data_IF_428484740852
#
_entry.id   IF_428484740852
#
_cell.length_a   1.000
_cell.length_b   1.000
_cell.length_c   1.000
_cell.angle_alpha   90.00
_cell.angle_beta   90.00
_cell.angle_gamma   90.00
#
_symmetry.space_group_name_H-M   'P 1'
#
loop_
_entity.id
_entity.type
_entity.pdbx_description
1 polymer ?
#
# COMPACT_ATOMS: atom_id res chain seq x y z
N UNK A 1 -35.67 1.54 -1.73
CA UNK A 1 -35.71 0.97 -2.97
C UNK A 1 -35.83 1.73 -4.13
N UNK A 2 -35.58 3.29 -4.25
CA UNK A 2 -35.96 3.47 -5.65
C UNK A 2 -34.44 4.12 -5.28
N UNK A 3 -33.53 4.68 -4.38
CA UNK A 3 -32.27 4.96 -4.24
C UNK A 3 -31.16 4.14 -5.29
N UNK A 4 -31.13 2.80 -4.61
CA UNK A 4 -30.51 1.57 -5.80
C UNK A 4 -30.79 2.07 -6.82
N UNK A 5 -31.72 1.73 -7.57
CA UNK A 5 -32.07 1.96 -9.01
C UNK A 5 -31.57 3.12 -9.46
N UNK A 6 -31.46 4.10 -9.08
CA UNK A 6 -31.11 5.14 -9.72
C UNK A 6 -29.31 5.42 -9.67
N UNK A 7 -28.60 4.52 -8.87
CA UNK A 7 -27.54 4.24 -8.88
C UNK A 7 -26.87 3.72 -9.71
N UNK A 8 -27.38 2.37 -10.03
CA UNK A 8 -27.21 0.93 -10.97
C UNK A 8 -27.81 1.59 -12.55
N UNK A 9 -28.63 2.58 -12.51
CA UNK A 9 -28.63 2.87 -13.54
C UNK A 9 -27.94 4.16 -14.22
N UNK A 10 -27.11 4.71 -13.43
CA UNK A 10 -26.20 5.64 -13.74
C UNK A 10 -25.13 4.65 -13.72
N UNK A 11 -24.56 3.82 -12.98
CA UNK A 11 -23.30 2.90 -13.27
C UNK A 11 -23.37 2.16 -14.53
N UNK A 12 -25.05 1.63 -14.81
CA UNK A 12 -24.94 1.06 -16.69
C UNK A 12 -25.04 1.65 -17.60
N UNK A 13 -25.04 3.29 -17.44
CA UNK A 13 -24.95 4.05 -18.72
C UNK A 13 -23.21 4.16 -18.75
N UNK A 14 -22.50 4.49 -17.65
CA UNK A 14 -20.95 4.57 -17.43
C UNK A 14 -20.38 3.23 -18.27
N UNK A 15 -20.91 2.10 -18.25
CA UNK A 15 -20.23 0.74 -18.70
C UNK A 15 -20.22 1.03 -19.96
N UNK A 16 -21.78 1.09 -20.42
CA UNK A 16 -21.81 1.46 -21.81
C UNK A 16 -21.06 2.11 -22.78
N UNK A 17 -20.93 3.40 -22.33
CA UNK A 17 -19.65 4.29 -22.48
C UNK A 17 -18.90 4.06 -23.07
N UNK A 18 -17.97 3.51 -21.86
CA UNK A 18 -16.53 2.36 -22.28
C UNK A 18 -16.81 1.71 -23.61
N UNK A 19 -17.95 1.21 -23.74
CA UNK A 19 -17.96 0.19 -24.63
C UNK A 19 -18.03 0.35 -26.15
N UNK A 20 -18.38 1.70 -26.87
CA UNK A 20 -18.71 2.54 -27.38
C UNK A 20 -17.51 2.72 -28.56
N UNK A 21 -16.60 2.74 -27.55
CA UNK A 21 -15.04 3.72 -28.20
C UNK A 21 -14.22 2.65 -28.58
N UNK A 22 -14.48 1.29 -28.87
CA UNK A 22 -13.98 0.59 -30.59
C UNK A 22 -14.93 -0.01 -31.49
N UNK A 23 -14.38 0.36 -32.39
CA UNK A 23 -14.93 0.63 -33.92
C UNK A 23 -15.71 1.09 -34.46
N UNK A 24 -14.99 1.84 -35.75
CA UNK A 24 -15.69 3.06 -36.58
C UNK A 24 -17.24 2.40 -37.17
N UNK A 25 -17.89 3.54 -37.96
CA UNK A 25 -18.41 3.97 -39.13
C UNK A 25 -19.40 4.54 -39.14
N UNK A 26 -19.49 5.83 -39.85
CA UNK A 26 -19.88 7.19 -40.22
C UNK A 26 -21.14 7.52 -39.88
N UNK A 27 -21.71 8.62 -39.49
CA UNK A 27 -22.94 8.70 -38.81
C UNK A 27 -23.01 10.56 -38.13
N UNK A 28 -23.72 11.39 -38.14
CA UNK A 28 -23.44 12.49 -38.04
C UNK A 28 -24.24 12.21 -36.71
N UNK A 29 -23.40 12.75 -35.62
CA UNK A 29 -24.14 12.82 -33.70
C UNK A 29 -24.93 14.45 -33.88
N UNK A 30 -26.09 14.21 -32.93
CA UNK A 30 -26.45 15.62 -33.45
C UNK A 30 -25.71 16.27 -31.89
N UNK A 31 -24.86 17.69 -32.25
CA UNK A 31 -24.05 17.88 -30.76
C UNK A 31 -24.93 18.84 -29.97
N UNK A 32 -25.94 18.26 -29.10
CA UNK A 32 -26.02 19.03 -28.23
C UNK A 32 -24.60 19.02 -27.41
N UNK A 33 -24.12 20.33 -27.16
CA UNK A 33 -23.20 20.90 -25.89
C UNK A 33 -23.60 20.79 -24.85
N UNK A 34 -23.75 19.71 -24.51
CA UNK A 34 -23.22 19.88 -22.58
C UNK A 34 -21.86 19.71 -22.73
N UNK A 35 -20.82 19.78 -22.92
CA UNK A 35 -19.67 19.31 -22.29
C UNK A 35 -19.55 19.06 -20.86
N UNK A 36 -19.80 17.97 -21.06
CA UNK A 36 -19.39 17.29 -19.62
C UNK A 36 -17.88 17.39 -19.23
N UNK A 37 -17.64 18.31 -18.55
CA UNK A 37 -16.31 18.37 -18.12
C UNK A 37 -16.01 17.48 -16.86
N UNK A 38 -14.78 16.51 -18.15
CA UNK A 38 -14.41 15.37 -17.23
C UNK A 38 -13.56 15.84 -16.53
N UNK A 39 -13.80 15.63 -14.90
CA UNK A 39 -12.33 16.18 -13.51
C UNK A 39 -11.14 15.99 -14.10
N UNK A 40 -10.66 17.43 -13.92
CA UNK A 40 -8.80 17.52 -14.69
C UNK A 40 -8.34 17.37 -13.87
N UNK A 41 -8.32 16.60 -12.31
CA UNK A 41 -7.39 17.04 -10.86
C UNK A 41 -6.65 15.93 -10.44
N UNK A 42 -5.47 16.43 -9.69
CA UNK A 42 -5.58 15.34 -8.93
C UNK A 42 -5.40 15.61 -7.68
N UNK A 43 -5.48 14.30 -6.89
CA UNK A 43 -6.00 14.13 -5.15
C UNK A 43 -4.18 14.37 -4.34
N UNK A 44 -3.98 15.40 -3.78
CA UNK A 44 -2.95 15.44 -3.52
C UNK A 44 -3.07 15.07 -1.33
N UNK A 45 -2.58 13.68 -0.91
CA UNK A 45 -2.65 14.12 0.58
C UNK A 45 -1.12 14.19 1.36
N UNK A 46 -1.70 14.57 2.27
CA UNK A 46 -0.18 15.35 2.94
C UNK A 46 0.01 14.23 4.03
N UNK A 47 1.77 14.44 4.45
CA UNK A 47 1.78 13.42 5.70
C UNK A 47 0.93 13.72 6.98
N UNK A 48 0.47 15.19 6.99
CA UNK A 48 -0.72 15.25 8.35
C UNK A 48 -1.70 15.19 8.22
N UNK A 49 -2.10 14.35 6.98
CA UNK A 49 -3.49 13.40 6.72
C UNK A 49 -4.15 14.33 6.34
N UNK A 50 -3.95 15.85 6.05
CA UNK A 50 -4.95 16.82 5.17
C UNK A 50 -5.47 16.42 3.39
N UNK A 51 -6.21 16.28 2.84
CA UNK A 51 -6.58 15.57 1.37
C UNK A 51 -7.00 16.54 0.87
N UNK A 52 -6.03 17.26 0.09
CA UNK A 52 -6.98 18.16 -1.21
C UNK A 52 -7.36 17.80 -2.52
N UNK A 53 -8.11 18.53 -3.80
CA UNK A 53 -7.95 18.76 -5.11
C UNK A 53 -6.79 19.14 -5.44
N UNK A 54 -6.58 19.32 -6.32
CA UNK A 54 -5.43 20.27 -7.65
C UNK A 54 -6.08 20.26 -9.01
N UNK A 55 -5.86 21.38 -9.53
CA UNK A 55 -6.63 20.93 -11.05
C UNK A 55 -5.29 20.55 -11.63
N UNK A 56 -4.95 19.92 -12.80
CA UNK A 56 -3.85 20.23 -13.57
C UNK A 56 -4.33 19.41 -15.25
N UNK A 57 -3.50 19.25 -15.85
CA UNK A 57 -3.33 18.97 -16.96
C UNK A 57 -2.16 18.02 -17.16
N UNK A 58 -2.18 16.60 -17.59
CA UNK A 58 -1.35 15.57 -17.69
C UNK A 58 -0.27 16.15 -18.11
N UNK A 59 -0.01 17.10 -19.07
CA UNK A 59 1.38 17.20 -19.68
C UNK A 59 2.09 18.30 -19.23
N UNK A 60 2.08 18.59 -17.82
CA UNK A 60 2.26 19.67 -17.15
C UNK A 60 3.73 18.82 -16.22
N UNK A 61 4.38 19.82 -15.53
CA UNK A 61 5.89 19.37 -15.26
C UNK A 61 5.37 19.14 -13.36
N UNK A 62 5.52 18.16 -12.73
CA UNK A 62 6.07 18.34 -11.32
C UNK A 62 6.30 19.46 -10.54
N UNK A 63 7.34 20.42 -11.08
CA UNK A 63 7.17 21.42 -10.54
C UNK A 63 6.24 22.36 -10.97
N UNK A 64 5.14 22.39 -12.06
CA UNK A 64 4.40 23.11 -12.17
C UNK A 64 2.97 22.50 -11.40
N UNK A 65 2.65 21.71 -10.55
CA UNK A 65 1.91 20.68 -9.47
C UNK A 65 2.37 21.53 -8.80
N UNK A 66 3.61 21.26 -8.01
CA UNK A 66 4.29 21.57 -6.63
C UNK A 66 3.95 23.18 -6.23
N UNK A 67 4.21 24.02 -7.86
CA UNK A 67 3.91 25.40 -7.84
C UNK A 67 2.20 25.86 -7.15
N UNK A 68 0.98 25.02 -8.24
CA UNK A 68 -0.12 24.70 -7.68
C UNK A 68 -0.49 24.87 -6.22
N UNK A 69 0.00 23.56 -5.58
CA UNK A 69 0.07 23.59 -4.43
C UNK A 69 0.56 24.70 -3.55
N UNK A 70 1.64 25.30 -3.62
CA UNK A 70 2.21 26.18 -2.45
C UNK A 70 1.42 27.37 -2.83
N UNK A 71 0.50 27.92 -3.81
CA UNK A 71 -0.62 28.40 -4.30
C UNK A 71 -1.64 28.24 -3.29
N UNK A 72 -1.94 27.18 -3.02
CA UNK A 72 -2.43 26.34 -2.32
C UNK A 72 -2.74 26.16 -0.75
N UNK A 73 -1.90 25.74 -0.42
CA UNK A 73 -1.41 25.57 1.03
C UNK A 73 -0.28 26.04 1.84
N UNK A 74 0.20 26.92 0.93
CA UNK A 74 1.43 28.12 1.67
C UNK A 74 2.42 27.70 2.08
N UNK A 75 2.93 26.01 1.33
CA UNK A 75 4.27 25.09 1.40
C UNK A 75 4.88 25.64 0.76
N UNK A 76 6.58 25.84 0.97
CA UNK A 76 7.75 26.60 -0.39
C UNK A 76 7.99 25.41 -1.28
N UNK A 77 7.76 25.60 -2.75
CA UNK A 77 7.98 24.33 -3.29
C UNK A 77 9.28 23.51 -3.54
N UNK A 78 10.37 24.43 -2.71
CA UNK A 78 11.30 23.18 -2.84
C UNK A 78 11.52 22.62 -0.99
N UNK A 79 9.90 22.64 -0.32
CA UNK A 79 9.80 21.82 0.92
C UNK A 79 8.79 20.92 0.59
N UNK A 80 8.38 21.15 -0.25
CA UNK A 80 7.78 19.77 -1.24
C UNK A 80 8.35 18.67 -1.88
N UNK A 81 8.05 17.29 -0.88
CA UNK A 81 8.08 16.23 -2.13
C UNK A 81 6.73 15.08 -2.60
N UNK A 82 6.79 15.03 -3.46
CA UNK A 82 5.66 14.41 -3.70
C UNK A 82 6.56 12.94 -4.23
N UNK A 83 5.29 12.01 -3.91
CA UNK A 83 5.13 10.53 -4.26
C UNK A 83 4.78 9.81 -4.84
N UNK A 84 4.51 9.46 -5.93
CA UNK A 84 4.02 8.29 -6.45
C UNK A 84 4.86 6.79 -6.37
N UNK A 85 3.71 6.04 -5.87
CA UNK A 85 4.39 4.69 -5.86
C UNK A 85 5.36 4.18 -4.69
N UNK A 86 5.33 5.49 -4.02
CA UNK A 86 6.48 5.16 -3.04
C UNK A 86 7.37 5.72 -3.32
N UNK A 87 7.86 5.82 -4.63
CA UNK A 87 9.19 7.16 -5.01
C UNK A 87 8.77 8.40 -5.35
N UNK A 88 9.82 8.93 -4.78
CA UNK A 88 10.03 10.56 -4.88
C UNK A 88 9.66 10.65 -6.69
N UNK A 89 9.51 11.77 -6.90
CA UNK A 89 8.94 11.99 -8.48
C UNK A 89 9.47 13.33 -8.82
N UNK A 90 10.10 13.34 -9.66
CA UNK A 90 11.23 14.39 -10.33
C UNK A 90 10.16 15.73 -10.95
N UNK A 91 11.26 16.78 -10.45
CA UNK A 91 10.16 18.13 -10.94
C UNK A 91 10.68 18.27 -12.50
N UNK A 92 11.40 17.57 -13.18
CA UNK A 92 11.25 18.07 -15.00
C UNK A 92 10.10 17.25 -15.63
N UNK A 93 9.90 16.33 -15.13
CA UNK A 93 9.22 15.24 -15.65
C UNK A 93 7.69 15.50 -15.21
N UNK A 94 7.05 14.77 -16.56
CA UNK A 94 5.22 15.37 -16.88
C UNK A 94 4.59 14.54 -15.72
N UNK A 95 3.36 15.00 -15.31
CA UNK A 95 2.59 13.84 -15.13
C UNK A 95 2.43 12.64 -15.45
N UNK A 96 2.14 13.03 -16.74
CA UNK A 96 2.09 11.86 -17.74
C UNK A 96 3.18 10.60 -17.98
N UNK A 97 4.39 11.11 -17.74
CA UNK A 97 5.71 9.92 -17.64
C UNK A 97 5.80 9.23 -16.92
N UNK A 98 4.74 9.30 -15.58
CA UNK A 98 4.94 8.66 -14.73
C UNK A 98 3.29 7.83 -14.68
N UNK A 99 2.71 7.96 -15.67
CA UNK A 99 1.10 7.74 -15.45
C UNK A 99 -0.03 8.07 -14.76
N UNK A 100 0.27 9.10 -14.37
CA UNK A 100 -0.73 9.84 -13.45
C UNK A 100 -2.05 9.90 -14.50
N UNK A 101 -2.89 9.64 -13.48
CA UNK A 101 -4.23 10.17 -14.68
C UNK A 101 -5.49 10.77 -13.24
N UNK A 102 -5.98 11.72 -14.19
CA UNK A 102 -6.87 12.29 -13.01
C UNK A 102 -8.00 11.32 -12.11
N UNK A 103 -7.85 12.17 -10.58
CA UNK A 103 -8.11 11.16 -9.54
C UNK A 103 -7.56 10.64 -9.05
N UNK A 104 -5.49 10.33 -9.75
CA UNK A 104 -4.83 9.59 -9.21
C UNK A 104 -4.70 10.43 -7.72
N UNK A 105 -3.88 9.88 -6.36
CA UNK A 105 -3.62 10.28 -5.42
C UNK A 105 -2.12 10.47 -5.04
N UNK A 106 -1.14 11.23 -4.90
CA UNK A 106 -0.25 11.71 -4.59
C UNK A 106 0.06 12.29 -3.51
N UNK A 107 1.11 11.52 -2.97
CA UNK A 107 1.60 11.78 -1.57
C UNK A 107 2.56 12.97 -1.17
N UNK A 108 2.27 14.27 -0.25
CA UNK A 108 2.97 15.49 -0.09
C UNK A 108 3.66 14.82 1.16
N UNK A 109 4.91 15.17 1.28
CA UNK A 109 5.73 15.21 2.31
C UNK A 109 6.40 16.62 2.55
N UNK A 110 6.40 16.83 3.27
CA UNK A 110 7.01 18.61 4.15
C UNK A 110 8.55 18.28 4.23
N UNK A 111 9.73 18.97 3.66
CA UNK A 111 10.47 18.85 4.18
C UNK A 111 11.11 20.04 4.93
N UNK A 112 10.72 20.00 6.64
CA UNK A 112 11.38 20.90 7.29
C UNK A 112 12.87 21.01 7.18
N UNK A 113 13.55 21.91 7.98
CA UNK A 113 14.82 22.74 7.69
C UNK A 113 15.78 21.35 8.42
N UNK A 114 15.40 19.93 8.51
CA UNK A 114 16.33 18.92 9.21
C UNK A 114 16.13 17.72 7.80
N UNK A 115 14.68 17.83 7.35
CA UNK A 115 14.45 16.72 6.62
C UNK A 115 13.44 15.46 6.85
N UNK A 116 13.05 14.79 5.66
CA UNK A 116 11.74 13.84 6.16
C UNK A 116 12.54 11.91 6.90
N UNK A 117 12.96 12.64 8.45
CA UNK A 117 13.85 12.15 9.31
C UNK A 117 12.83 10.83 9.83
N UNK A 118 11.79 10.56 9.81
CA UNK A 118 10.72 8.94 10.37
C UNK A 118 10.14 8.60 9.00
N UNK A 119 9.49 7.09 9.75
CA UNK A 119 8.84 6.89 8.94
C UNK A 119 7.32 7.21 9.44
N UNK A 120 6.87 8.22 8.46
CA UNK A 120 5.29 8.67 9.16
C UNK A 120 4.43 7.86 8.26
N UNK A 121 3.43 7.55 9.27
CA UNK A 121 2.01 7.04 8.84
C UNK A 121 1.16 7.57 9.62
N UNK A 122 -0.70 8.63 8.96
CA UNK A 122 -1.23 8.92 9.68
C UNK A 122 -1.72 8.17 10.33
N UNK A 123 -1.85 8.59 11.97
CA UNK A 123 -2.56 8.21 12.75
C UNK A 123 -4.09 7.46 12.48
N UNK A 124 -5.11 8.04 11.82
CA UNK A 124 -6.28 7.37 11.40
C UNK A 124 -6.17 5.98 10.33
N UNK A 125 -5.10 5.61 9.86
CA UNK A 125 -4.36 4.67 9.00
C UNK A 125 -4.14 3.69 10.32
N UNK A 126 -4.13 3.77 12.17
CA UNK A 126 -3.51 3.33 12.80
C UNK A 126 -4.60 2.76 13.62
N UNK A 127 -4.41 1.43 14.46
CA UNK A 127 -5.60 1.00 15.49
C UNK A 127 -4.61 0.30 16.85
N UNK A 128 -3.98 1.58 17.70
CA UNK A 128 -3.06 1.34 18.92
C UNK A 128 -3.47 0.48 19.59
N UNK A 129 -5.02 -0.27 19.37
CA UNK A 129 -5.54 -1.33 20.71
C UNK A 129 -5.09 -2.77 20.07
N UNK A 130 -4.55 -2.70 18.68
CA UNK A 130 -4.22 -3.92 17.86
C UNK A 130 -2.81 -3.57 18.38
N UNK A 131 -1.35 -2.91 18.87
CA UNK A 131 -0.06 -3.01 18.63
C UNK A 131 0.21 -4.00 19.79
N UNK A 132 1.11 -4.88 18.87
CA UNK A 132 1.70 -5.99 19.64
C UNK A 132 3.53 -5.91 19.58
N UNK A 133 3.94 -5.79 20.69
CA UNK A 133 5.05 -6.13 20.88
C UNK A 133 5.55 -7.34 21.03
N UNK A 134 6.16 -7.74 20.37
CA UNK A 134 7.29 -9.23 19.57
C UNK A 134 8.68 -9.09 20.25
N UNK A 135 9.48 -7.92 20.46
CA UNK A 135 10.73 -7.90 20.68
C UNK A 135 11.58 -8.99 21.40
N UNK A 136 10.98 -9.37 22.45
CA UNK A 136 11.15 -10.34 24.17
C UNK A 136 10.47 -11.47 24.13
N UNK A 137 9.31 -11.72 22.96
CA UNK A 137 8.54 -12.65 23.23
C UNK A 137 8.80 -14.13 22.71
N UNK A 138 8.72 -15.10 23.71
CA UNK A 138 8.48 -16.35 23.78
C UNK A 138 7.26 -17.24 23.88
N UNK A 139 7.10 -17.77 23.58
CA UNK A 139 5.75 -18.46 23.01
C UNK A 139 6.32 -19.87 23.37
N UNK A 140 6.96 -20.37 24.29
CA UNK A 140 7.72 -21.49 24.97
C UNK A 140 7.03 -23.12 23.61
N UNK A 141 7.17 -22.45 22.68
CA UNK A 141 6.84 -23.39 21.47
C UNK A 141 5.64 -23.67 21.28
N UNK A 142 4.72 -23.06 21.50
CA UNK A 142 3.42 -22.99 21.02
C UNK A 142 3.43 -22.62 19.68
N UNK A 143 2.49 -23.19 19.14
CA UNK A 143 2.20 -23.07 17.38
C UNK A 143 1.17 -22.35 16.95
N UNK A 144 1.24 -21.30 16.57
CA UNK A 144 0.02 -20.41 16.13
C UNK A 144 -0.58 -20.90 14.60
N UNK A 145 -1.78 -20.79 14.46
CA UNK A 145 -2.51 -20.86 13.21
C UNK A 145 -3.34 -19.59 12.62
N UNK A 146 -2.97 -19.28 11.29
CA UNK A 146 -4.26 -18.21 10.35
C UNK A 146 -3.92 -18.85 9.17
N UNK A 147 -5.74 -19.11 9.01
CA UNK A 147 -6.12 -19.23 7.86
C UNK A 147 -5.37 -20.75 7.27
N UNK A 148 -5.63 -22.14 8.74
CA UNK A 148 -5.16 -23.14 8.52
C UNK A 148 -3.42 -23.07 7.84
N UNK A 149 -2.51 -22.55 8.07
CA UNK A 149 -1.62 -22.53 8.21
C UNK A 149 -0.46 -21.66 8.75
N UNK A 150 0.79 -22.15 9.38
CA UNK A 150 1.48 -21.78 10.46
C UNK A 150 1.84 -20.84 10.69
N UNK A 151 1.12 -19.67 11.26
CA UNK A 151 1.29 -18.42 11.79
C UNK A 151 3.00 -18.06 12.38
N UNK A 152 3.85 -17.82 11.52
CA UNK A 152 5.55 -17.40 12.25
C UNK A 152 5.29 -16.30 13.05
N UNK A 153 4.82 -15.78 13.87
CA UNK A 153 4.54 -14.52 14.87
C UNK A 153 6.42 -14.15 14.23
N UNK A 154 6.47 -12.28 14.33
CA UNK A 154 7.46 -11.65 14.07
C UNK A 154 8.20 -11.49 14.86
N UNK A 155 8.80 -12.90 15.56
CA UNK A 155 9.79 -12.38 16.86
C UNK A 155 10.72 -11.35 16.25
N UNK A 156 11.03 -10.52 17.63
CA UNK A 156 11.99 -9.60 17.62
C UNK A 156 11.90 -8.27 16.93
N UNK A 157 10.55 -8.12 16.88
CA UNK A 157 9.78 -6.82 16.04
C UNK A 157 8.51 -6.70 17.36
N UNK A 158 8.64 -5.13 16.86
CA UNK A 158 7.74 -4.01 17.25
C UNK A 158 6.44 -4.21 16.32
N UNK A 159 5.29 -4.85 16.41
CA UNK A 159 4.09 -4.53 15.18
C UNK A 159 3.17 -3.80 15.95
N UNK A 160 3.15 -2.81 14.91
CA UNK A 160 1.52 -1.70 14.85
C UNK A 160 0.97 -1.68 13.85
N UNK A 161 -0.45 -1.82 14.55
CA UNK A 161 -1.69 -2.43 13.63
C UNK A 161 -2.33 -1.34 13.12
N UNK A 162 -2.44 -1.53 11.26
CA UNK A 162 -3.12 -0.98 10.77
C UNK A 162 -4.60 -0.63 10.72
N UNK A 163 -5.14 0.29 10.55
CA UNK A 163 -6.72 0.25 10.62
C UNK A 163 -6.90 0.11 9.39
N UNK A 164 -7.86 -1.43 9.67
CA UNK A 164 -8.70 -1.91 8.12
C UNK A 164 -9.97 -1.66 8.12
N UNK A 165 -10.23 -1.45 9.26
CA UNK A 165 -11.64 -1.95 9.17
C UNK A 165 -13.10 -0.81 8.10
N UNK A 166 -13.57 -1.92 7.49
CA UNK A 166 -14.09 -1.79 6.15
C UNK A 166 -13.26 -0.45 5.16
N UNK A 167 -11.56 -1.20 5.32
CA UNK A 167 -11.19 -0.70 3.91
C UNK A 167 -11.29 -1.82 2.75
N UNK A 168 -11.89 -2.54 2.99
CA UNK A 168 -12.25 -4.07 2.22
C UNK A 168 -13.31 -4.23 2.51
N UNK A 169 -13.96 -5.10 1.17
CA UNK A 169 -14.98 -5.63 0.93
C UNK A 169 -15.84 -6.06 2.04
N UNK A 170 -15.26 -6.90 3.00
CA UNK A 170 -15.41 -7.30 4.64
C UNK A 170 -14.46 -7.37 5.31
N UNK A 171 -14.76 -7.94 6.88
CA UNK A 171 -13.50 -8.73 7.50
C UNK A 171 -13.24 -9.97 8.01
N UNK A 172 -14.25 -10.61 7.35
CA UNK A 172 -13.48 -11.83 7.03
C UNK A 172 -12.68 -12.76 7.53
N UNK A 173 -11.71 -12.02 5.95
CA UNK A 173 -10.14 -12.10 6.18
C UNK A 173 -9.41 -12.23 7.07
N UNK A 174 -10.15 -11.48 8.18
CA UNK A 174 -9.16 -10.80 9.44
C UNK A 174 -9.75 -11.84 10.30
N UNK A 175 -10.84 -11.75 10.64
CA UNK A 175 -11.40 -12.38 11.66
C UNK A 175 -12.13 -13.45 11.73
N UNK A 176 -12.54 -13.90 10.38
CA UNK A 176 -13.19 -15.44 9.84
C UNK A 176 -14.72 -15.10 9.73
N UNK A 177 -15.23 -16.19 10.42
CA UNK A 177 -16.88 -16.07 10.53
C UNK A 177 -17.06 -16.87 11.74
N UNK A 178 -16.49 -17.13 12.74
CA UNK A 178 -16.41 -18.01 13.43
C UNK A 178 -15.64 -17.39 14.75
N UNK A 179 -15.74 -17.75 16.05
CA UNK A 179 -15.27 -16.73 17.52
C UNK A 179 -13.90 -17.75 17.36
N UNK A 180 -12.60 -17.14 17.73
CA UNK A 180 -11.26 -17.95 17.80
C UNK A 180 -11.19 -18.69 19.09
N UNK A 181 -11.53 -19.88 19.36
CA UNK A 181 -11.42 -21.28 20.17
C UNK A 181 -9.85 -20.85 21.57
N UNK A 182 -9.08 -20.56 20.78
CA UNK A 182 -7.48 -20.38 21.03
C UNK A 182 -7.14 -19.63 20.46
N UNK A 183 -6.06 -18.82 21.31
CA UNK A 183 -5.29 -18.03 20.08
C UNK A 183 -4.24 -18.39 19.46
N UNK A 184 -3.96 -19.88 19.78
CA UNK A 184 -3.20 -20.58 18.22
C UNK A 184 -3.94 -21.23 17.38
N UNK A 185 -5.35 -21.27 17.42
CA UNK A 185 -6.18 -21.84 16.53
C UNK A 185 -6.41 -21.10 15.49
N UNK A 186 -6.54 -21.32 14.37
CA UNK A 186 -7.29 -21.15 12.75
C UNK A 186 -8.71 -20.72 13.17
N UNK A 187 -9.18 -19.98 12.67
CA UNK A 187 -10.98 -20.01 12.38
C UNK A 187 -11.54 -19.70 10.82
N UNK A 188 -12.57 -20.65 10.61
CA UNK A 188 -12.97 -20.52 9.12
C UNK A 188 -12.67 -19.42 8.37
N UNK A 189 -12.37 -19.32 7.30
CA UNK A 189 -12.26 -17.81 6.25
C UNK A 189 -11.52 -17.09 6.68
N UNK A 190 -10.80 -16.93 7.69
CA UNK A 190 -9.71 -15.82 7.85
C UNK A 190 -8.59 -16.31 6.65
N UNK A 191 -7.85 -15.37 6.31
CA UNK A 191 -6.47 -15.69 5.45
C UNK A 191 -5.42 -15.94 6.22
N UNK A 192 -4.40 -16.21 6.03
CA UNK A 192 -3.24 -16.85 6.29
C UNK A 192 -2.42 -15.62 6.44
N UNK A 193 -1.50 -15.83 7.26
CA UNK A 193 -0.14 -14.71 7.13
C UNK A 193 0.65 -14.54 6.77
N UNK A 194 1.28 -13.54 6.08
CA UNK A 194 2.57 -13.16 5.64
C UNK A 194 3.02 -12.16 5.47
N UNK A 195 4.27 -11.87 5.12
CA UNK A 195 5.34 -10.44 5.38
C UNK A 195 5.71 -9.85 4.07
N UNK A 196 6.12 -8.94 3.63
CA UNK A 196 6.35 -8.21 2.60
C UNK A 196 7.54 -7.24 2.73
N UNK A 197 9.02 -7.34 2.45
CA UNK A 197 10.04 -6.49 2.75
C UNK A 197 10.03 -5.43 2.09
N UNK A 198 10.09 -4.22 1.94
CA UNK A 198 9.70 -2.91 1.36
C UNK A 198 10.96 -1.72 1.83
N UNK A 199 10.77 -0.49 1.27
CA UNK A 199 11.30 1.11 1.67
C UNK A 199 10.43 1.40 2.38
N UNK A 200 10.91 2.33 3.14
CA UNK A 200 10.47 3.07 3.94
C UNK A 200 9.39 3.87 3.31
N UNK A 201 9.26 4.70 2.27
CA UNK A 201 8.57 5.31 1.56
C UNK A 201 7.05 4.50 1.29
N UNK A 202 7.27 2.77 0.35
CA UNK A 202 6.67 1.92 -0.12
C UNK A 202 6.08 1.25 1.00
N UNK A 203 6.34 1.71 2.32
CA UNK A 203 5.47 1.38 3.61
C UNK A 203 4.39 1.61 3.56
N UNK A 204 4.83 3.32 3.51
CA UNK A 204 3.64 4.52 4.01
C UNK A 204 2.46 4.17 2.68
N UNK A 205 2.96 4.05 1.71
CA UNK A 205 1.64 3.84 0.40
C UNK A 205 1.06 2.78 0.25
N UNK A 206 1.62 1.71 0.81
CA UNK A 206 0.57 0.46 0.51
C UNK A 206 0.07 0.72 1.92
N UNK A 207 0.11 1.16 3.24
CA UNK A 207 -0.41 1.19 4.22
C UNK A 207 -1.65 2.19 4.01
N UNK A 208 -1.74 3.18 3.41
CA UNK A 208 -2.41 3.73 2.79
C UNK A 208 -3.75 3.47 1.69
N UNK A 209 -3.07 3.05 1.00
CA UNK A 209 -3.67 2.33 -0.54
C UNK A 209 -3.60 0.58 -0.66
N UNK A 210 -2.95 0.00 -0.17
CA UNK A 210 -2.88 -1.31 -0.49
C UNK A 210 -2.05 -1.37 -1.70
N UNK A 211 -1.81 -2.70 -2.22
CA UNK A 211 -0.83 -3.02 -3.08
C UNK A 211 -1.23 -2.70 -4.03
N UNK A 212 -0.39 -2.20 -5.33
CA UNK A 212 -0.77 -1.56 -6.60
C UNK A 212 0.72 -2.56 -7.31
N UNK A 213 0.13 -3.41 -8.34
CA UNK A 213 0.58 -3.97 -9.44
C UNK A 213 1.36 -3.70 -10.74
N UNK A 214 0.81 -2.21 -10.78
CA UNK A 214 1.69 -1.45 -11.70
C UNK A 214 3.11 -0.52 -11.42
N UNK A 215 3.14 -0.71 -9.85
CA UNK A 215 4.02 -0.34 -9.13
C UNK A 215 5.33 -1.10 -8.84
N UNK A 216 5.21 -1.98 -9.20
CA UNK A 216 6.02 -3.46 -9.36
C UNK A 216 6.65 -3.72 -10.91
N UNK A 217 7.99 -3.55 -10.06
CA UNK A 217 9.16 -3.53 -11.74
C UNK A 217 9.49 -5.15 -12.14
N UNK A 218 9.41 -6.16 -11.13
CA UNK A 218 10.45 -7.06 -11.08
C UNK A 218 9.69 -7.95 -10.73
N UNK A 219 9.14 -9.60 -11.63
CA UNK A 219 8.18 -11.13 -11.69
C UNK A 219 9.30 -12.00 -11.80
N UNK A 220 10.18 -12.57 -10.88
CA UNK A 220 10.96 -13.53 -11.10
C UNK A 220 10.68 -14.82 -11.11
N UNK A 221 9.34 -15.05 -10.61
CA UNK A 221 8.85 -16.47 -10.15
C UNK A 221 7.67 -16.27 -11.11
N UNK A 222 6.94 -15.26 -11.74
CA UNK A 222 5.80 -14.73 -12.27
C UNK A 222 5.18 -13.73 -11.84
N UNK A 223 4.23 -13.01 -12.82
CA UNK A 223 3.74 -11.45 -12.46
C UNK A 223 2.61 -11.68 -11.07
N UNK A 224 2.53 -11.02 -10.13
CA UNK A 224 2.05 -10.97 -8.71
C UNK A 224 2.71 -10.13 -8.00
N UNK A 225 2.23 -10.14 -7.10
CA UNK A 225 2.88 -9.33 -5.25
C UNK A 225 3.28 -10.56 -4.69
N UNK A 226 4.73 -10.43 -4.05
CA UNK A 226 5.30 -10.74 -3.60
C UNK A 226 5.82 -11.17 -2.19
N UNK A 227 5.13 -11.85 -1.36
CA UNK A 227 5.16 -12.04 0.66
C UNK A 227 6.24 -13.13 0.74
N UNK A 228 5.89 -13.15 2.06
CA UNK A 228 6.59 -14.81 2.27
C UNK A 228 5.73 -15.60 3.73
N UNK A 229 5.87 -15.95 4.21
CA UNK A 229 5.80 -16.91 5.55
C UNK A 229 6.25 -16.70 6.99
N UNK A 230 7.49 -16.02 6.43
CA UNK A 230 8.45 -16.00 7.23
C UNK A 230 9.21 -14.06 7.02
N UNK A 231 9.01 -13.52 8.37
CA UNK A 231 9.39 -12.63 8.05
C UNK A 231 10.83 -11.98 8.11
N UNK A 232 11.78 -13.10 8.33
CA UNK A 232 13.19 -13.26 8.08
C UNK A 232 13.87 -13.55 6.75
N UNK A 233 13.05 -13.76 5.61
CA UNK A 233 12.51 -13.96 4.83
C UNK A 233 12.40 -12.63 3.95
N UNK A 234 11.30 -12.12 4.40
CA UNK A 234 10.94 -10.21 4.12
C UNK A 234 11.70 -9.58 4.33
N UNK A 235 12.64 -9.68 5.42
CA UNK A 235 13.49 -8.82 5.58
C UNK A 235 14.92 -8.43 5.12
N UNK A 236 15.17 -9.08 4.59
CA UNK A 236 16.46 -9.34 3.28
C UNK A 236 15.45 -8.06 2.11
N UNK A 237 14.45 -7.68 1.61
CA UNK A 237 14.25 -6.99 0.66
C UNK A 237 13.43 -6.01 1.48
N UNK A 238 13.74 -5.49 2.77
CA UNK A 238 13.54 -4.33 3.36
C UNK A 238 14.65 -3.39 3.71
N UNK A 239 14.19 -2.20 3.27
CA UNK A 239 15.81 -1.12 3.32
C UNK A 239 15.73 -0.68 4.54
N UNK A 240 16.57 -0.60 4.81
CA UNK A 240 17.55 0.51 6.24
C UNK A 240 17.27 2.09 6.04
N UNK A 241 16.55 2.38 7.56
CA UNK A 241 16.79 3.42 7.19
C UNK A 241 17.03 4.47 8.71
N UNK A 242 17.42 5.24 8.40
CA UNK A 242 17.78 6.39 10.07
C UNK A 242 16.81 6.82 10.81
N UNK A 243 16.83 7.06 11.98
CA UNK A 243 15.68 7.50 12.61
C UNK A 243 16.61 8.44 13.78
N UNK A 244 16.45 9.09 14.43
CA UNK A 244 17.03 9.56 16.03
C UNK A 244 18.35 8.56 16.38
N UNK A 245 19.84 8.86 15.03
CA UNK A 245 20.46 8.16 15.32
C UNK A 245 20.40 6.46 15.09
N UNK A 246 19.71 5.81 15.13
CA UNK A 246 19.53 4.28 15.14
C UNK A 246 18.79 3.96 13.69
N UNK A 247 19.08 2.63 13.14
CA UNK A 247 19.01 2.31 12.25
C UNK A 247 18.11 1.58 12.10
N UNK A 248 16.92 1.23 11.12
CA UNK A 248 15.91 0.12 11.48
C UNK A 248 15.22 0.30 9.88
N UNK A 249 14.36 -1.22 10.22
CA UNK A 249 13.73 -1.51 9.10
C UNK A 249 12.34 -1.93 9.27
N UNK A 250 11.88 -1.84 7.73
CA UNK A 250 10.30 -1.97 8.18
C UNK A 250 9.48 -3.01 6.92
N UNK A 251 8.54 -4.05 7.61
CA UNK A 251 7.97 -5.08 6.65
C UNK A 251 6.59 -4.65 6.95
N UNK A 252 6.03 -5.15 5.84
CA UNK A 252 4.62 -4.98 6.38
C UNK A 252 4.21 -6.45 6.59
N UNK A 253 3.25 -6.74 7.27
CA UNK A 253 2.40 -7.55 7.55
C UNK A 253 1.07 -7.94 6.93
N UNK A 254 0.82 -8.92 6.48
CA UNK A 254 -0.26 -8.98 5.47
C UNK A 254 -1.25 -9.90 6.03
N UNK A 255 -2.34 -9.94 5.38
CA UNK A 255 -3.49 -11.18 5.18
C UNK A 255 -3.46 -11.71 3.31
N UNK A 256 -3.01 -13.34 3.12
CA UNK A 256 -3.31 -13.85 1.86
C UNK A 256 -4.62 -14.39 1.61
N UNK A 257 -5.04 -14.38 0.24
CA UNK A 257 -6.25 -14.75 -0.20
C UNK A 257 -5.54 -16.13 -0.43
N UNK A 258 -5.94 -17.45 0.06
CA UNK A 258 -5.30 -18.50 -0.17
C UNK A 258 -6.27 -19.13 -1.68
N UNK A 259 -7.18 -18.39 -1.68
CA UNK A 259 -7.59 -19.40 -3.12
C UNK A 259 -6.82 -19.40 -4.59
N UNK A 260 -6.11 -18.90 -4.84
CA UNK A 260 -5.11 -18.13 -5.93
C UNK A 260 -4.14 -17.68 -5.62
N UNK A 261 -3.42 -18.52 -4.10
CA UNK A 261 -2.16 -18.10 -4.15
C UNK A 261 -1.06 -19.06 -4.01
N UNK A 262 0.08 -18.77 -5.38
CA UNK A 262 0.58 -19.73 -5.70
C UNK A 262 2.35 -19.56 -4.81
N UNK A 263 2.60 -20.31 -4.82
CA UNK A 263 3.99 -20.78 -3.56
C UNK A 263 4.85 -21.22 -4.56
N UNK A 264 5.95 -20.65 -3.83
CA UNK A 264 7.49 -21.00 -4.47
C UNK A 264 8.08 -21.18 -3.73
N UNK A 265 8.68 -22.45 -3.18
CA UNK A 265 8.74 -23.39 -2.40
C UNK A 265 11.02 -22.81 -2.58
N UNK A 266 11.14 -23.18 -1.34
CA UNK A 266 12.58 -23.19 -0.71
C UNK A 266 13.40 -23.72 -1.80
N UNK A 267 13.24 -24.59 -2.19
CA UNK A 267 14.74 -25.42 -3.16
C UNK A 267 14.60 -24.26 -4.46
N UNK A 268 13.87 -24.08 -4.68
CA UNK A 268 13.46 -23.11 -6.27
C UNK A 268 14.43 -21.86 -5.80
N UNK A 269 13.95 -20.97 -5.00
CA UNK A 269 14.10 -19.63 -4.46
C UNK A 269 15.56 -19.63 -3.95
N UNK A 270 16.18 -20.65 -3.24
CA UNK A 270 17.30 -20.04 -2.60
C UNK A 270 17.61 -19.16 -1.52
N UNK A 271 16.56 -18.93 -0.79
CA UNK A 271 16.03 -17.74 0.08
C UNK A 271 14.95 -17.76 0.96
N UNK A 272 13.99 -18.44 0.61
CA UNK A 272 13.11 -19.03 1.31
C UNK A 272 11.33 -18.75 0.42
N UNK A 273 10.40 -20.20 1.39
CA UNK A 273 9.61 -19.90 0.92
C UNK A 273 8.91 -18.36 0.19
N UNK A 274 8.56 -18.23 -0.90
CA UNK A 274 7.85 -17.00 -1.76
C UNK A 274 6.16 -17.28 -1.77
N UNK A 275 5.34 -16.49 -1.28
CA UNK A 275 4.22 -16.47 -1.90
C UNK A 275 3.68 -15.06 -2.53
N UNK A 276 3.52 -15.13 -3.76
CA UNK A 276 2.67 -14.54 -4.97
C UNK A 276 1.18 -14.79 -4.99
N UNK A 277 0.76 -13.39 -5.05
CA UNK A 277 -0.55 -13.29 -5.19
C UNK A 277 -1.04 -12.40 -6.31
N UNK A 278 -1.86 -12.66 -6.93
CA UNK A 278 -1.93 -12.68 -8.81
C UNK A 278 -2.53 -11.10 -9.14
N UNK A 279 -3.35 -10.63 -7.99
CA UNK A 279 -3.80 -9.11 -8.07
C UNK A 279 -3.78 -9.26 -6.38
N UNK A 280 -4.12 -7.20 -6.51
CA UNK A 280 -3.81 -6.64 -5.59
C UNK A 280 -4.70 -6.35 -4.22
N UNK A 281 -5.98 -7.58 -4.53
CA UNK A 281 -7.35 -7.17 -3.50
C UNK A 281 -6.61 -8.73 -2.93
N UNK A 282 -6.01 -9.43 -3.21
CA UNK A 282 -5.78 -10.73 -2.70
C UNK A 282 -4.06 -10.67 -1.57
N UNK A 283 -3.61 -9.45 -1.44
CA UNK A 283 -3.01 -9.15 -0.56
C UNK A 283 -3.19 -8.24 0.32
N UNK A 284 -3.45 -8.15 1.64
CA UNK A 284 -3.93 -6.95 2.56
C UNK A 284 -2.84 -6.50 3.75
N UNK A 285 -2.70 -5.40 3.69
CA UNK A 285 -1.38 -5.36 4.56
C UNK A 285 -2.46 -4.59 6.01
N UNK A 286 -2.22 -5.40 7.03
CA UNK A 286 -3.34 -5.04 8.39
C UNK A 286 -2.31 -4.47 9.24
N UNK A 287 -0.47 -4.72 9.49
CA UNK A 287 0.22 -4.03 10.37
C UNK A 287 1.41 -3.49 9.57
N UNK A 288 2.66 -3.08 10.02
CA UNK A 288 3.56 -2.59 10.42
C UNK A 288 4.27 -3.09 10.94
N UNK A 289 5.61 -4.00 10.96
CA UNK A 289 6.71 -4.60 11.37
C UNK A 289 7.94 -3.51 11.75
N UNK A 290 8.40 -2.84 12.70
CA UNK A 290 9.52 -2.33 12.77
C UNK A 290 10.38 -3.28 13.99
N UNK A 291 11.66 -2.86 13.14
CA UNK A 291 12.87 -3.84 14.16
C UNK A 291 14.04 -2.68 14.08
N UNK A 292 13.86 -2.09 15.22
CA UNK A 292 15.72 -1.34 15.37
C UNK A 292 16.89 -2.65 15.33
N UNK A 293 17.89 -2.18 14.48
CA UNK A 293 18.47 -2.66 14.03
C UNK A 293 20.26 -2.71 15.07
N UNK A 294 20.62 -3.90 15.62
CA UNK A 294 21.60 -3.72 16.52
C UNK A 294 22.89 -2.68 16.01
N UNK A 295 23.16 -1.98 16.38
CA UNK A 295 24.48 -1.53 16.08
C UNK A 295 25.96 -2.43 16.77
N UNK A 296 26.23 -3.41 15.93
CA UNK A 296 27.62 -4.92 16.28
C UNK A 296 28.20 -2.99 15.49
N UNK A 297 28.91 -2.33 16.83
CA UNK A 297 30.55 -2.12 16.25
C UNK A 297 31.35 -3.22 16.11
N UNK A 298 31.53 -3.82 14.57
CA UNK A 298 32.78 -4.51 14.38
C UNK A 298 34.20 -3.72 14.88
N UNK A 299 34.22 -4.38 15.98
CA UNK A 299 35.92 -4.39 16.65
C UNK A 299 36.52 -5.10 15.98
N UNK A 300 36.97 -4.53 15.05
CA UNK A 300 38.24 -4.79 14.29
C UNK A 300 39.17 -4.77 15.24
N UNK A 301 39.47 -6.14 15.39
CA UNK A 301 41.13 -6.85 15.94
C UNK A 301 41.29 -7.91 15.82
#
# INVERSE_FOLDING_TARGET
MNIVKEEIKALSNWIKIISINSHLIGGKVPTDNTDIELPSYVIIRSSWGKTITIDVDLNETVDHLKAKIQNRESIPIDQQKLILGGEVIEDEDTLSDYNIQFGCTLYLLILSDGGIYGLFIHPDLLDRNYDCDFTDVNDNGLTFMRGNVVYKRPYGWKRIALNVLNKYEDNTWLVGVSKRRRLTNSVQNEWPVSYHGTAKLNCRTIAEDGYLLCKSRRFLFGRGIYSTPDINVAYRYATKFTYEGSDYRVVLQNRVNPNYLKKIPNEITEAGEYWISPDESDLRPYGICIKKEDTFWTSDI
#
